data_IF_006287218836
#
_entry.id   IF_006287218836
#
_cell.length_a   1.000
_cell.length_b   1.000
_cell.length_c   1.000
_cell.angle_alpha   90.00
_cell.angle_beta   90.00
_cell.angle_gamma   90.00
#
_symmetry.space_group_name_H-M   'P 1'
#
loop_
_entity.id
_entity.type
_entity.pdbx_description
1 polymer ?
#
# COMPACT_ATOMS: atom_id res chain seq x y z
N UNK A 1 21.30 -17.54 9.39
CA UNK A 1 21.73 -16.34 8.40
C UNK A 1 20.72 -15.28 8.21
N UNK A 2 20.04 -13.88 8.42
CA UNK A 2 19.44 -13.54 7.96
C UNK A 2 19.75 -12.61 6.69
N UNK A 3 18.83 -12.76 5.99
CA UNK A 3 18.32 -12.16 4.83
C UNK A 3 17.60 -11.22 3.99
N UNK A 4 18.07 -10.28 3.77
CA UNK A 4 16.94 -9.03 3.64
C UNK A 4 16.46 -9.06 1.92
N UNK A 5 14.74 -9.31 2.10
CA UNK A 5 14.36 -9.53 1.14
C UNK A 5 13.79 -8.27 0.49
N UNK A 6 13.73 -6.99 0.89
CA UNK A 6 13.77 -6.10 0.37
C UNK A 6 14.79 -5.35 -1.07
N UNK A 7 15.90 -5.30 -0.84
CA UNK A 7 17.15 -5.31 -1.71
C UNK A 7 16.48 -5.02 -2.94
N UNK A 8 16.86 -4.31 -3.64
CA UNK A 8 16.52 -3.29 -4.78
C UNK A 8 15.32 -3.05 -5.02
N UNK A 9 14.62 -2.69 -3.81
CA UNK A 9 13.06 -2.00 -3.89
C UNK A 9 13.55 -0.56 -4.03
N UNK A 10 13.28 0.26 -4.91
CA UNK A 10 12.87 1.70 -4.71
C UNK A 10 11.69 2.31 -3.49
N UNK A 11 12.35 2.34 -2.44
CA UNK A 11 11.54 2.97 -1.42
C UNK A 11 10.94 4.24 -1.01
N UNK A 12 9.73 4.42 -0.44
CA UNK A 12 9.20 5.31 -0.53
C UNK A 12 9.60 6.32 0.85
N UNK A 13 10.42 7.13 0.69
CA UNK A 13 10.79 7.88 2.17
C UNK A 13 9.51 9.03 2.21
N UNK A 14 9.24 8.74 3.75
CA UNK A 14 8.29 10.04 4.27
C UNK A 14 8.62 10.93 4.38
N UNK A 15 8.24 12.37 3.92
CA UNK A 15 8.82 13.55 3.75
C UNK A 15 8.30 13.85 5.03
N UNK A 16 9.51 13.73 6.42
CA UNK A 16 9.56 14.25 7.72
C UNK A 16 8.32 15.80 7.81
N UNK A 17 7.59 15.85 8.81
CA UNK A 17 6.88 16.76 8.68
C UNK A 17 7.48 18.18 9.75
N UNK A 18 7.59 18.98 9.24
CA UNK A 18 8.48 20.04 10.40
C UNK A 18 7.20 20.62 11.28
N UNK A 19 7.26 19.66 12.34
CA UNK A 19 6.64 20.87 13.74
C UNK A 19 7.51 20.93 14.75
N UNK A 20 7.98 21.86 14.70
CA UNK A 20 8.68 22.85 15.63
C UNK A 20 10.00 21.86 16.59
N UNK A 21 10.75 21.90 16.44
CA UNK A 21 11.76 21.67 17.35
C UNK A 21 12.80 20.33 17.33
N UNK A 22 11.73 19.32 17.03
CA UNK A 22 12.39 17.95 16.45
C UNK A 22 12.16 17.85 14.63
N UNK A 23 13.56 17.50 14.38
CA UNK A 23 13.78 17.02 12.93
C UNK A 23 13.51 15.51 13.44
N UNK A 24 12.25 14.86 13.37
CA UNK A 24 12.24 13.45 12.66
C UNK A 24 13.03 13.10 10.98
N UNK A 25 13.77 12.57 11.42
CA UNK A 25 14.24 11.75 9.77
C UNK A 25 13.18 11.01 9.71
N UNK A 26 12.92 11.59 8.12
CA UNK A 26 11.51 10.65 7.53
C UNK A 26 11.70 9.60 7.28
N UNK A 27 11.23 8.60 8.19
CA UNK A 27 11.20 6.84 7.98
C UNK A 27 10.36 6.48 6.48
N UNK A 28 11.20 5.68 6.42
CA UNK A 28 11.20 4.49 5.08
C UNK A 28 9.38 3.86 5.31
N UNK A 29 8.69 4.35 3.72
CA UNK A 29 7.37 3.45 4.24
C UNK A 29 7.44 2.08 4.04
N UNK A 30 6.52 1.04 5.43
CA UNK A 30 7.06 0.18 5.57
C UNK A 30 6.52 -1.08 4.80
N UNK A 31 5.27 -0.55 3.88
CA UNK A 31 4.47 -1.37 3.48
C UNK A 31 4.67 -1.83 2.25
N UNK A 32 5.90 -2.18 1.90
CA UNK A 32 6.55 -2.69 0.31
C UNK A 32 5.65 -3.71 -0.55
N UNK A 33 5.11 -4.35 0.67
CA UNK A 33 4.24 -5.62 -0.33
C UNK A 33 3.69 -5.30 -0.85
N UNK A 34 3.09 -4.46 -0.39
CA UNK A 34 1.41 -4.02 -1.49
C UNK A 34 2.05 -3.29 -2.71
N UNK A 35 2.90 -3.99 -3.64
CA UNK A 35 2.94 -3.70 -5.08
C UNK A 35 3.50 -4.90 -5.81
N UNK A 36 2.91 -5.44 -6.53
CA UNK A 36 2.88 -6.16 -7.88
C UNK A 36 4.58 -6.16 -8.06
N UNK A 37 5.09 -4.76 -8.43
CA UNK A 37 6.59 -4.67 -8.86
C UNK A 37 7.10 -5.04 -7.45
N UNK A 38 7.35 -4.75 -6.59
CA UNK A 38 7.84 -4.96 -5.34
C UNK A 38 8.00 -6.61 -4.74
N UNK A 39 6.55 -7.29 -4.87
CA UNK A 39 6.19 -8.39 -4.94
C UNK A 39 7.39 -9.39 -5.96
N UNK A 40 7.36 -8.77 -7.35
CA UNK A 40 8.23 -9.60 -7.87
C UNK A 40 9.37 -9.33 -7.75
N UNK A 41 9.96 -8.20 -7.01
CA UNK A 41 11.47 -8.36 -6.36
C UNK A 41 11.54 -9.46 -5.12
N UNK A 42 11.07 -9.05 -4.00
CA UNK A 42 10.90 -9.68 -2.68
C UNK A 42 10.78 -11.72 -3.00
N UNK A 43 9.98 -11.93 -4.37
CA UNK A 43 9.96 -13.45 -4.52
C UNK A 43 11.44 -13.71 -5.04
N UNK A 44 12.23 -12.80 -5.92
CA UNK A 44 13.35 -13.49 -6.42
C UNK A 44 14.92 -12.65 -5.55
N UNK A 45 14.44 -12.31 -4.35
CA UNK A 45 15.14 -12.41 -3.43
C UNK A 45 15.27 -13.39 -2.46
N UNK A 46 13.95 -13.79 -2.04
CA UNK A 46 13.19 -15.28 -1.53
C UNK A 46 14.44 -16.29 -2.51
N UNK A 47 14.16 -16.45 -3.38
CA UNK A 47 14.83 -17.16 -4.73
C UNK A 47 16.25 -17.32 -4.25
N UNK A 48 17.09 -16.29 -3.92
CA UNK A 48 18.09 -16.92 -3.91
C UNK A 48 18.60 -16.64 -2.71
N UNK A 49 18.02 -16.14 -1.66
CA UNK A 49 18.37 -16.79 -0.39
C UNK A 49 18.04 -18.29 -0.41
N UNK A 50 17.04 -19.38 -0.57
CA UNK A 50 16.72 -20.35 -0.84
C UNK A 50 17.75 -21.08 -1.65
N UNK A 51 18.29 -20.62 -2.75
CA UNK A 51 19.14 -21.09 -3.50
C UNK A 51 20.85 -21.20 -2.91
N UNK A 52 20.88 -20.42 -2.43
CA UNK A 52 22.43 -20.33 -1.01
C UNK A 52 21.98 -21.25 0.09
N UNK A 53 20.53 -21.88 0.39
CA UNK A 53 20.76 -22.50 1.77
C UNK A 53 20.26 -23.85 1.43
N UNK A 54 19.92 -24.28 -0.11
CA UNK A 54 19.55 -25.53 0.29
C UNK A 54 20.11 -25.66 -1.93
N UNK A 55 21.65 -25.45 -2.64
CA UNK A 55 21.38 -25.31 -3.69
C UNK A 55 21.11 -26.77 -4.65
N UNK A 56 20.74 -27.70 -3.36
CA UNK A 56 20.54 -28.92 -4.27
C UNK A 56 18.78 -29.06 -4.66
N UNK A 57 18.49 -28.08 -4.21
CA UNK A 57 16.91 -28.38 -4.76
C UNK A 57 16.85 -26.77 -5.18
N UNK A 58 17.54 -25.71 -6.10
CA UNK A 58 17.65 -24.58 -6.82
C UNK A 58 16.80 -24.41 -7.95
N UNK A 59 16.82 -25.82 -8.73
CA UNK A 59 15.71 -26.13 -9.92
C UNK A 59 14.32 -25.97 -9.39
N UNK A 60 13.93 -26.74 -7.94
CA UNK A 60 12.81 -26.36 -8.09
C UNK A 60 12.57 -25.05 -7.69
N UNK A 61 13.36 -24.19 -6.70
CA UNK A 61 12.92 -23.46 -6.66
C UNK A 61 12.98 -21.84 -7.49
N UNK A 62 13.71 -22.03 -8.71
CA UNK A 62 13.62 -21.67 -9.84
C UNK A 62 12.59 -22.09 -10.49
N UNK A 63 11.64 -22.79 -10.38
CA UNK A 63 10.33 -23.27 -11.17
C UNK A 63 9.39 -22.59 -10.43
N UNK A 64 9.75 -22.75 -8.91
CA UNK A 64 8.20 -22.13 -7.98
C UNK A 64 8.69 -20.34 -8.39
N UNK A 65 9.46 -19.91 -8.41
CA UNK A 65 9.65 -18.18 -8.52
C UNK A 65 8.94 -17.78 -10.29
N UNK A 66 9.40 -18.78 -11.15
CA UNK A 66 8.78 -18.67 -12.57
C UNK A 66 7.40 -18.64 -12.51
N UNK A 67 6.79 -19.37 -11.77
CA UNK A 67 5.16 -19.78 -11.89
C UNK A 67 5.01 -18.14 -10.89
N UNK A 68 5.59 -18.01 -9.77
CA UNK A 68 5.16 -17.27 -8.99
C UNK A 68 5.38 -15.63 -9.78
N UNK A 69 6.31 -15.44 -10.55
CA UNK A 69 6.38 -14.30 -11.46
C UNK A 69 5.88 -14.32 -12.40
N UNK A 70 4.72 -15.13 -13.08
CA UNK A 70 3.65 -15.38 -14.31
C UNK A 70 2.36 -14.84 -13.27
N UNK A 71 1.68 -14.94 -12.69
CA UNK A 71 1.00 -14.87 -11.53
C UNK A 71 1.03 -13.55 -10.77
N UNK A 72 2.52 -12.88 -10.79
CA UNK A 72 2.29 -11.12 -10.15
C UNK A 72 1.98 -10.43 -11.67
N UNK A 73 2.99 -11.18 -12.89
CA UNK A 73 2.47 -10.34 -13.40
C UNK A 73 1.07 -10.05 -14.52
N UNK A 74 0.04 -11.31 -14.16
CA UNK A 74 -0.91 -11.28 -14.52
C UNK A 74 -1.47 -10.20 -13.89
N UNK A 75 -1.60 -10.53 -12.09
CA UNK A 75 -2.01 -9.63 -11.87
C UNK A 75 -1.99 -8.11 -11.62
N UNK A 76 -0.35 -7.76 -12.14
CA UNK A 76 -0.32 -6.23 -12.27
C UNK A 76 -1.27 -5.88 -13.98
N UNK A 77 -1.50 -6.81 -14.55
CA UNK A 77 -2.02 -6.34 -16.28
C UNK A 77 -3.44 -6.28 -15.81
N UNK A 78 -3.97 -7.30 -15.17
CA UNK A 78 -5.82 -7.32 -14.31
C UNK A 78 -5.92 -5.82 -13.59
N UNK A 79 -5.19 -5.75 -12.89
CA UNK A 79 -5.14 -4.23 -11.59
C UNK A 79 -5.26 -2.62 -13.06
N UNK A 80 -4.39 -2.93 -13.69
CA UNK A 80 -3.92 -1.52 -14.84
C UNK A 80 -5.31 -1.98 -15.37
N UNK A 81 -5.95 -2.87 -16.15
CA UNK A 81 -6.77 -3.17 -16.74
C UNK A 81 -8.38 -2.19 -16.19
N UNK A 82 -8.47 -2.76 -14.85
CA UNK A 82 -9.28 -2.47 -13.64
C UNK A 82 -9.39 -0.63 -13.83
N UNK A 83 -8.05 0.03 -13.33
CA UNK A 83 -8.01 1.49 -13.08
C UNK A 83 -8.58 1.59 -14.25
N UNK A 84 -8.05 1.72 -15.57
CA UNK A 84 -8.37 2.68 -16.38
C UNK A 84 -9.03 3.67 -16.65
N UNK A 85 -10.32 3.47 -15.81
CA UNK A 85 -11.27 4.22 -15.97
C UNK A 85 -11.72 4.52 -14.36
N UNK A 86 -11.06 4.10 -13.54
CA UNK A 86 -11.37 4.72 -12.26
C UNK A 86 -10.97 6.32 -11.84
N UNK A 87 -11.11 6.42 -10.93
CA UNK A 87 -11.17 7.82 -10.23
C UNK A 87 -9.60 7.44 -9.56
N UNK A 88 -8.99 8.66 -9.64
CA UNK A 88 -7.55 8.44 -9.34
C UNK A 88 -7.21 8.63 -7.85
N UNK A 89 -7.91 9.47 -7.10
CA UNK A 89 -7.81 9.65 -5.32
C UNK A 89 -8.87 9.06 -4.92
N UNK A 90 -8.10 8.23 -3.70
CA UNK A 90 -9.07 7.29 -2.76
C UNK A 90 -8.41 8.01 -1.12
N UNK A 91 -9.46 7.46 -0.04
CA UNK A 91 -8.89 7.65 0.99
C UNK A 91 -8.66 6.24 1.19
N UNK A 92 -8.17 6.15 2.69
CA UNK A 92 -7.60 4.69 3.10
C UNK A 92 -7.30 5.59 4.67
N UNK A 93 -7.98 4.95 6.09
CA UNK A 93 -7.65 4.81 7.35
C UNK A 93 -6.10 5.15 7.81
N UNK A 94 -5.20 3.60 7.48
CA UNK A 94 -3.93 3.86 7.81
C UNK A 94 -3.25 3.80 6.19
N UNK A 95 -2.16 4.45 5.59
CA UNK A 95 -1.81 4.67 4.77
C UNK A 95 -0.88 3.21 4.28
N UNK A 96 -1.36 2.42 4.10
CA UNK A 96 -1.10 0.73 3.86
C UNK A 96 -0.82 1.00 2.72
N UNK A 97 -1.35 1.64 1.17
CA UNK A 97 -1.77 1.88 -0.19
C UNK A 97 -0.13 2.43 -1.23
N UNK A 98 0.47 3.23 -0.37
CA UNK A 98 1.57 3.91 -0.94
C UNK A 98 2.38 3.33 -1.82
N UNK A 99 3.25 2.13 -2.26
CA UNK A 99 3.48 1.41 -2.82
C UNK A 99 2.23 1.65 -3.98
N UNK A 100 1.13 1.09 -4.25
CA UNK A 100 0.31 0.55 -4.98
C UNK A 100 -0.04 1.84 -5.47
N UNK A 101 -0.45 3.21 -4.93
CA UNK A 101 -0.63 4.71 -5.12
C UNK A 101 0.04 4.47 -6.34
N UNK A 102 1.51 4.73 -5.66
CA UNK A 102 2.62 4.94 -6.72
C UNK A 102 2.71 4.37 -8.14
N UNK A 103 2.22 2.97 -7.97
CA UNK A 103 2.89 2.19 -9.19
C UNK A 103 2.02 2.28 -10.62
N UNK A 104 0.43 2.82 -9.78
CA UNK A 104 -0.64 2.92 -10.85
C UNK A 104 -1.06 4.72 -10.95
N UNK A 105 -0.31 5.36 -10.83
CA UNK A 105 -0.34 6.70 -10.35
C UNK A 105 -1.75 7.04 -9.51
N UNK A 106 -2.12 6.59 -8.60
CA UNK A 106 -3.30 6.76 -7.62
C UNK A 106 -2.82 7.68 -6.92
N UNK A 107 -3.77 8.85 -6.35
CA UNK A 107 -3.46 9.73 -4.74
C UNK A 107 -4.17 8.73 -3.99
N UNK A 108 -3.23 8.07 -3.14
CA UNK A 108 -3.66 7.96 -1.34
C UNK A 108 -4.00 9.26 -0.86
N UNK A 109 -5.06 9.10 0.17
CA UNK A 109 -5.17 10.18 0.80
C UNK A 109 -5.10 9.31 2.42
N UNK A 110 -4.58 9.82 3.35
CA UNK A 110 -4.97 9.07 4.77
C UNK A 110 -5.82 9.65 6.04
N UNK A 111 -6.31 8.76 6.13
CA UNK A 111 -7.39 9.44 7.12
C UNK A 111 -6.66 9.89 8.91
N UNK A 112 -5.94 8.88 9.38
CA UNK A 112 -5.32 9.15 10.42
C UNK A 112 -4.25 9.84 10.08
N UNK A 113 -3.96 10.55 11.42
CA UNK A 113 -2.44 11.67 11.47
C UNK A 113 -1.24 11.28 12.34
N UNK A 114 -0.21 10.87 11.36
CA UNK A 114 0.99 10.19 11.89
C UNK A 114 0.79 9.16 13.20
N UNK A 115 -0.35 7.74 12.93
CA UNK A 115 -1.09 6.81 13.66
C UNK A 115 -1.81 7.20 14.91
N UNK A 116 -2.58 8.45 14.84
CA UNK A 116 -3.33 9.12 15.66
C UNK A 116 -4.86 9.29 15.16
N UNK A 117 -5.73 9.11 15.46
CA UNK A 117 -6.93 9.70 15.43
C UNK A 117 -7.36 11.38 14.86
N UNK A 118 -7.86 11.18 13.84
CA UNK A 118 -7.43 12.78 13.25
C UNK A 118 -8.11 13.97 14.33
N UNK A 119 -7.73 15.10 14.26
CA UNK A 119 -8.65 16.06 14.99
C UNK A 119 -9.82 16.51 14.13
N UNK A 120 -10.78 16.91 14.40
CA UNK A 120 -11.91 17.84 14.05
C UNK A 120 -11.67 18.80 13.00
N UNK A 121 -10.23 19.42 12.98
CA UNK A 121 -10.06 20.25 12.19
C UNK A 121 -9.43 19.74 10.78
N UNK A 122 -8.69 18.67 11.24
CA UNK A 122 -7.94 17.30 10.04
C UNK A 122 -9.11 16.90 9.39
N UNK A 123 -10.41 16.52 10.19
CA UNK A 123 -11.46 15.75 9.45
C UNK A 123 -12.48 16.94 8.38
N UNK A 124 -12.24 18.21 9.07
CA UNK A 124 -12.79 19.16 7.76
C UNK A 124 -11.64 19.50 7.15
N UNK A 125 -10.72 19.40 7.02
CA UNK A 125 -9.67 19.62 5.81
C UNK A 125 -9.54 18.37 5.19
N UNK A 126 -10.13 17.44 5.47
CA UNK A 126 -9.98 16.21 4.56
C UNK A 126 -11.32 15.88 3.80
N UNK A 127 -12.65 16.42 3.94
CA UNK A 127 -13.38 16.52 3.27
C UNK A 127 -13.50 17.34 2.40
N UNK A 128 -12.80 18.22 2.82
CA UNK A 128 -12.58 19.43 1.39
C UNK A 128 -10.99 19.17 0.71
N UNK A 129 -10.43 18.46 1.09
CA UNK A 129 -9.68 18.01 0.21
C UNK A 129 -10.29 17.10 -1.13
N UNK A 130 -11.20 15.59 -0.37
CA UNK A 130 -12.02 14.57 -0.90
C UNK A 130 -12.72 15.63 -2.40
N UNK A 131 -13.48 16.52 -1.55
CA UNK A 131 -14.68 17.51 -3.05
C UNK A 131 -13.70 17.46 -3.67
N UNK A 132 -12.34 18.76 -3.40
CA UNK A 132 -11.67 19.35 -4.60
C UNK A 132 -11.18 17.93 -5.71
N UNK A 133 -10.24 16.76 -4.84
CA UNK A 133 -9.51 15.69 -5.44
C UNK A 133 -10.48 14.71 -6.19
N UNK A 134 -12.36 15.18 -5.96
CA UNK A 134 -12.93 13.67 -6.18
C UNK A 134 -12.85 12.37 -5.78
N UNK A 135 -12.39 12.48 -4.60
CA UNK A 135 -12.24 11.19 -4.18
C UNK A 135 -13.66 10.37 -3.95
N UNK A 136 -14.10 9.13 -4.32
CA UNK A 136 -15.36 8.47 -4.23
C UNK A 136 -15.38 7.35 -3.28
N UNK A 137 -14.23 6.72 -2.71
CA UNK A 137 -14.05 5.41 -2.23
C UNK A 137 -13.28 5.59 -1.01
N UNK A 138 -13.44 5.10 0.24
CA UNK A 138 -12.94 5.05 1.76
C UNK A 138 -12.71 3.62 1.59
N UNK A 139 -11.36 3.16 2.05
CA UNK A 139 -11.12 1.88 2.35
C UNK A 139 -10.69 1.93 4.01
N UNK A 140 -10.95 0.95 4.63
CA UNK A 140 -10.75 0.85 6.29
C UNK A 140 -10.06 -0.61 6.37
N UNK A 141 -8.91 -0.27 6.89
CA UNK A 141 -8.80 -2.38 7.21
C UNK A 141 -9.40 -2.27 8.64
N UNK A 142 -9.59 -3.92 8.23
CA UNK A 142 -10.19 -4.58 9.68
C UNK A 142 -9.94 -4.25 11.36
N UNK A 143 -9.01 -3.56 11.23
CA UNK A 143 -8.33 -3.51 12.97
C UNK A 143 -8.49 -2.23 13.58
N UNK A 144 -8.69 -1.23 12.04
CA UNK A 144 -9.12 0.25 12.94
C UNK A 144 -10.79 0.12 13.23
N UNK A 145 -10.76 1.51 14.00
CA UNK A 145 -12.15 1.77 14.13
C UNK A 145 -13.06 2.65 12.69
N UNK A 146 -14.31 1.84 12.78
CA UNK A 146 -14.49 3.00 11.01
C UNK A 146 -15.39 4.15 11.52
N UNK A 147 -15.67 4.81 12.59
CA UNK A 147 -16.48 6.18 12.98
C UNK A 147 -15.75 7.07 12.40
N UNK A 148 -14.67 7.09 11.95
CA UNK A 148 -14.23 8.92 11.54
C UNK A 148 -14.37 8.51 10.18
N UNK A 149 -14.54 7.22 9.70
CA UNK A 149 -14.15 7.01 8.05
C UNK A 149 -15.92 6.96 7.68
N UNK A 150 -17.02 6.55 8.50
CA UNK A 150 -18.61 6.69 7.91
C UNK A 150 -18.61 8.23 7.87
N UNK A 151 -18.75 8.95 9.34
CA UNK A 151 -18.42 10.16 9.18
C UNK A 151 -17.59 11.17 8.33
N UNK A 152 -16.76 10.58 7.47
CA UNK A 152 -16.51 11.03 6.19
C UNK A 152 -17.20 11.12 4.90
N UNK A 153 -17.85 9.52 4.92
CA UNK A 153 -18.28 8.90 4.01
C UNK A 153 -19.65 9.29 4.01
N UNK A 154 -20.22 9.89 4.91
CA UNK A 154 -21.67 10.65 5.24
C UNK A 154 -21.84 11.63 4.42
N UNK A 155 -20.55 12.65 5.14
CA UNK A 155 -20.62 14.15 4.89
C UNK A 155 -20.20 13.55 3.17
N UNK A 156 -19.72 13.36 2.12
CA UNK A 156 -19.03 13.24 0.93
C UNK A 156 -19.94 12.51 -0.21
N UNK A 157 -20.85 11.48 0.52
CA UNK A 157 -21.94 10.41 0.03
C UNK A 157 -21.00 9.36 -0.82
N UNK A 158 -19.97 8.76 -0.22
CA UNK A 158 -19.24 8.14 -0.74
C UNK A 158 -19.28 6.51 0.18
N UNK A 159 -18.51 5.59 -0.42
CA UNK A 159 -19.07 4.40 0.08
C UNK A 159 -17.35 4.13 0.55
N UNK A 160 -17.83 2.92 2.05
CA UNK A 160 -16.57 2.52 2.89
C UNK A 160 -16.39 1.03 2.42
N UNK A 161 -15.19 0.46 1.96
CA UNK A 161 -14.74 -0.85 1.53
C UNK A 161 -14.26 -1.51 2.53
N UNK A 162 -14.25 -2.20 3.34
CA UNK A 162 -13.09 -3.11 4.34
C UNK A 162 -11.73 -3.41 3.36
N UNK A 163 -11.30 -3.47 3.75
CA UNK A 163 -9.65 -4.36 2.84
C UNK A 163 -8.96 -4.93 3.96
N UNK A 164 -8.30 -5.69 3.66
CA UNK A 164 -6.94 -6.96 4.72
C UNK A 164 -5.97 -6.61 3.60
N UNK A 165 -4.82 -5.63 4.05
CA UNK A 165 -3.61 -5.46 3.43
C UNK A 165 -2.59 -6.75 3.72
N UNK A 166 -3.08 -7.15 4.20
CA UNK A 166 -2.30 -8.67 4.76
C UNK A 166 -3.02 -9.92 4.37
N UNK A 167 -4.16 -9.24 3.65
CA UNK A 167 -4.52 -11.30 3.60
C UNK A 167 -4.03 -12.36 2.65
N UNK A 168 -3.85 -13.27 3.02
CA UNK A 168 -3.18 -14.37 2.54
C UNK A 168 -3.93 -14.74 1.25
N UNK A 169 -5.22 -14.67 0.72
CA UNK A 169 -6.06 -14.59 -0.61
C UNK A 169 -5.78 -13.24 -1.24
N UNK A 170 -4.72 -12.98 -1.58
CA UNK A 170 -4.33 -11.70 -2.27
C UNK A 170 -4.79 -11.54 -4.42
N UNK A 171 -5.69 -12.31 -4.31
CA UNK A 171 -6.16 -12.05 -5.76
C UNK A 171 -8.05 -12.11 -5.80
#
# INVERSE_FOLDING_TARGET
KVFDTSKGIDVIHETGHNHGDHHHEGGIEPHIWNSARNASVIARNIYSALSELDSANEPYFKHRLDSLQQIIAQTDTDVRDRLQNADTTFLIYHPALSYFARDYGLKQISIEEGGKEPSPAHLKELIETCRRDNARVIFVQQEFDTRNARLIADELGVTVVPINPLSYEWR
#
